data_IF_663094711354
#
_entry.id   IF_663094711354
#
_cell.length_a   1.000
_cell.length_b   1.000
_cell.length_c   1.000
_cell.angle_alpha   90.00
_cell.angle_beta   90.00
_cell.angle_gamma   90.00
#
_symmetry.space_group_name_H-M   'P 1'
#
loop_
_entity.id
_entity.type
_entity.pdbx_description
1 polymer ?
#
# COMPACT_ATOMS: atom_id res chain seq x y z
N UNK A 1 10.77 4.26 8.86
CA UNK A 1 10.35 2.56 9.01
C UNK A 1 12.22 2.29 8.75
N UNK A 2 12.67 1.73 9.82
CA UNK A 2 14.28 1.26 9.48
C UNK A 2 14.55 0.51 7.97
N UNK A 3 15.79 0.16 7.65
CA UNK A 3 15.65 -0.34 6.54
C UNK A 3 14.92 -2.17 7.07
N UNK A 4 14.12 -2.58 5.69
CA UNK A 4 13.43 -3.48 6.22
C UNK A 4 12.14 -3.79 6.69
N UNK A 5 11.77 -2.01 7.13
CA UNK A 5 10.52 -1.79 7.50
C UNK A 5 9.38 -2.23 6.57
N UNK A 6 8.23 -2.91 7.33
CA UNK A 6 6.89 -2.91 6.59
C UNK A 6 5.98 -1.94 7.22
N UNK A 7 5.36 -0.95 6.05
CA UNK A 7 4.01 -0.70 6.20
C UNK A 7 2.90 -1.14 5.89
N UNK A 8 1.80 -0.99 6.52
CA UNK A 8 0.10 -1.64 6.52
C UNK A 8 -0.68 -0.59 5.93
N UNK A 9 -1.35 -0.40 4.67
CA UNK A 9 -1.73 0.57 4.46
C UNK A 9 -3.08 -0.06 3.78
N UNK A 10 -4.72 0.41 4.53
CA UNK A 10 -5.58 0.43 3.93
C UNK A 10 -5.88 1.53 3.76
N UNK A 11 -6.47 1.39 2.26
CA UNK A 11 -6.91 2.64 1.32
C UNK A 11 -8.46 2.61 0.62
N UNK A 12 -9.23 3.73 0.02
CA UNK A 12 -10.47 3.39 -0.33
C UNK A 12 -10.13 3.41 -1.68
N UNK A 13 -10.39 2.85 -2.53
CA UNK A 13 -10.83 2.02 -3.85
C UNK A 13 -10.80 3.41 -4.67
N UNK A 14 -11.38 4.24 -4.19
CA UNK A 14 -12.37 5.16 -5.29
C UNK A 14 -11.06 6.43 -5.18
N UNK A 15 -9.94 5.97 -4.44
CA UNK A 15 -9.04 6.97 -4.84
C UNK A 15 -7.58 6.63 -5.19
N UNK A 16 -6.68 7.42 -5.72
CA UNK A 16 -5.70 6.84 -6.71
C UNK A 16 -4.56 6.92 -5.56
N UNK A 17 -4.51 6.00 -4.29
CA UNK A 17 -3.91 6.20 -3.40
C UNK A 17 -2.37 5.25 -4.10
N UNK A 18 -2.39 4.06 -4.78
CA UNK A 18 -1.70 3.10 -5.49
C UNK A 18 -0.86 3.65 -6.37
N UNK A 19 -0.66 4.94 -6.89
CA UNK A 19 0.72 5.35 -7.47
C UNK A 19 1.74 6.38 -6.61
N UNK A 20 0.79 6.69 -5.16
CA UNK A 20 1.64 7.39 -4.44
C UNK A 20 2.19 6.55 -3.87
N UNK A 21 1.97 5.50 -3.22
CA UNK A 21 2.37 4.36 -2.07
C UNK A 21 3.86 3.86 -3.27
N UNK A 22 3.43 3.65 -4.35
CA UNK A 22 4.53 2.61 -5.29
C UNK A 22 5.71 4.09 -5.82
N UNK A 23 5.66 5.15 -5.14
CA UNK A 23 6.39 6.26 -5.10
C UNK A 23 7.16 6.09 -4.61
N UNK A 24 6.84 5.67 -3.25
CA UNK A 24 7.30 5.78 -1.84
C UNK A 24 7.73 4.53 -1.37
N UNK A 25 7.23 3.66 -1.82
CA UNK A 25 8.43 2.01 -1.15
C UNK A 25 8.86 1.54 -2.41
N UNK A 26 9.62 0.72 -2.06
CA UNK A 26 10.43 0.09 -3.25
C UNK A 26 9.55 -0.95 -3.96
N UNK A 27 9.04 -1.95 -2.93
CA UNK A 27 8.31 -2.73 -2.90
C UNK A 27 6.90 -2.15 -2.37
N UNK A 28 5.21 -2.78 -3.12
CA UNK A 28 4.27 -2.42 -2.85
C UNK A 28 3.47 -4.23 -3.23
N UNK A 29 2.40 -4.63 -2.42
CA UNK A 29 1.98 -5.61 -2.75
C UNK A 29 0.40 -5.68 -2.39
N UNK A 30 -0.38 -5.29 -3.33
CA UNK A 30 -2.05 -5.26 -2.91
C UNK A 30 -2.34 -6.85 -2.49
N UNK A 31 -2.58 -6.97 -1.15
CA UNK A 31 -3.42 -8.09 -0.73
C UNK A 31 -4.49 -8.71 -0.23
N UNK A 32 -5.48 -7.48 -0.59
CA UNK A 32 -7.03 -7.20 -0.03
C UNK A 32 -7.99 -6.43 -0.82
N UNK A 33 -8.69 -6.69 -1.60
CA UNK A 33 -9.70 -5.95 -2.21
C UNK A 33 -11.02 -6.23 -1.64
N UNK A 34 -11.80 -5.91 -1.09
CA UNK A 34 -13.24 -5.87 -0.67
C UNK A 34 -13.74 -4.50 -0.09
N UNK A 35 -15.48 -4.29 -0.33
CA UNK A 35 -16.26 -3.20 0.40
C UNK A 35 -16.06 -1.94 -0.19
N UNK A 36 -15.22 -1.55 -1.15
CA UNK A 36 -14.51 -0.11 -1.69
C UNK A 36 -12.75 -0.05 -1.00
N UNK A 37 -12.53 -1.15 -0.64
CA UNK A 37 -11.23 -0.68 0.01
C UNK A 37 -10.20 -1.64 -0.23
N UNK A 38 -8.86 -1.51 -0.10
CA UNK A 38 -8.12 -1.80 -0.62
C UNK A 38 -6.82 -2.28 0.52
N UNK A 39 -6.12 -3.18 0.90
CA UNK A 39 -5.31 -3.05 1.43
C UNK A 39 -3.78 -3.44 0.61
N UNK A 40 -2.94 -2.48 0.92
CA UNK A 40 -1.39 -2.70 0.73
C UNK A 40 -0.40 -3.20 1.54
N UNK A 41 0.48 -3.99 1.39
CA UNK A 41 1.76 -4.01 2.31
C UNK A 41 3.17 -3.37 1.54
N UNK A 42 3.37 -2.47 2.10
CA UNK A 42 4.55 -2.18 1.66
C UNK A 42 6.00 -1.82 2.14
N UNK A 43 7.15 -1.90 1.44
CA UNK A 43 8.25 -2.40 2.02
C UNK A 43 9.49 -1.22 1.66
N UNK A 44 10.63 -1.02 2.72
CA UNK A 44 11.49 0.26 1.58
C UNK A 44 12.47 -0.46 1.41
#
# INVERSE_FOLDING_TARGET
LGPGGTAWIVANRHLAYEAVIKKLFKDTQLLVETGGFKVYKAER
#
